data_IF_059164904353
#
_entry.id   IF_059164904353
#
_cell.length_a   1.000
_cell.length_b   1.000
_cell.length_c   1.000
_cell.angle_alpha   90.00
_cell.angle_beta   90.00
_cell.angle_gamma   90.00
#
_symmetry.space_group_name_H-M   'P 1'
#
loop_
_entity.id
_entity.type
_entity.pdbx_description
1 polymer ?
#
# COMPACT_ATOMS: atom_id res chain seq x y z
N UNK A 1 -1.30 5.44 13.90
CA UNK A 1 -1.04 5.05 15.06
C UNK A 1 -0.72 6.11 15.88
N UNK A 2 -0.46 6.71 16.82
CA UNK A 2 -0.11 7.41 17.24
C UNK A 2 1.11 6.95 18.38
N UNK A 3 2.46 7.96 18.45
CA UNK A 3 3.67 7.47 19.63
C UNK A 3 3.31 8.63 20.28
N UNK A 4 3.38 8.56 21.93
CA UNK A 4 3.96 9.70 22.75
C UNK A 4 5.17 8.93 23.53
N UNK A 5 6.04 9.80 24.32
CA UNK A 5 6.66 9.76 24.96
C UNK A 5 6.49 9.03 26.19
N UNK A 6 6.82 8.36 27.21
CA UNK A 6 6.77 8.32 28.31
C UNK A 6 5.82 9.57 29.17
N UNK A 7 4.77 9.31 29.32
CA UNK A 7 3.71 10.58 29.30
C UNK A 7 3.39 11.17 28.42
N UNK A 8 2.99 11.89 27.51
CA UNK A 8 1.07 10.93 28.05
C UNK A 8 0.00 10.90 26.59
N UNK A 9 -0.26 10.10 25.93
CA UNK A 9 -1.20 10.28 25.17
C UNK A 9 -2.92 10.90 25.33
N UNK A 10 -3.31 11.30 25.23
CA UNK A 10 -4.17 11.32 25.40
C UNK A 10 -5.39 10.87 26.22
N UNK A 11 -6.39 10.92 27.12
CA UNK A 11 -7.31 9.79 27.39
C UNK A 11 -7.92 9.12 26.08
N UNK A 12 -8.14 8.05 26.05
CA UNK A 12 -8.66 7.13 24.93
C UNK A 12 -9.97 7.72 24.63
N UNK A 13 -9.98 8.28 23.04
CA UNK A 13 -11.19 8.15 22.38
C UNK A 13 -12.13 7.24 21.57
N UNK A 14 -12.88 7.79 21.34
CA UNK A 14 -13.60 7.10 20.67
C UNK A 14 -13.83 5.56 19.97
N UNK A 15 -12.63 6.61 19.40
CA UNK A 15 -12.00 4.89 18.05
C UNK A 15 -10.64 4.51 18.12
N UNK A 16 -10.11 4.91 19.79
CA UNK A 16 -9.01 4.36 20.46
C UNK A 16 -9.30 3.09 20.48
N UNK A 17 -8.67 2.08 19.81
CA UNK A 17 -9.48 0.91 20.43
C UNK A 17 -8.89 -0.51 21.22
N UNK A 18 -7.36 -0.14 20.98
CA UNK A 18 -6.09 -0.73 21.68
C UNK A 18 -5.07 0.13 22.24
N UNK A 19 -4.28 0.03 23.30
CA UNK A 19 -3.45 0.66 23.63
C UNK A 19 -2.15 -0.83 23.77
N UNK A 20 -1.03 -0.77 23.27
CA UNK A 20 0.02 -1.80 23.92
C UNK A 20 1.07 -1.08 24.25
N UNK A 21 1.41 -1.19 25.94
CA UNK A 21 1.71 -0.85 26.65
C UNK A 21 3.46 -1.44 26.33
N UNK A 22 4.47 -0.77 26.32
CA UNK A 22 5.94 -1.10 25.77
C UNK A 22 7.08 0.04 26.88
N UNK A 23 8.15 -1.13 26.95
CA UNK A 23 9.05 -0.28 28.12
C UNK A 23 9.49 1.14 27.55
N UNK A 24 9.32 1.68 25.85
CA UNK A 24 9.59 3.02 25.09
C UNK A 24 8.30 3.92 25.09
N UNK A 25 7.20 3.43 26.10
CA UNK A 25 5.79 3.81 26.07
C UNK A 25 4.35 3.56 25.60
N UNK A 26 3.34 4.14 24.76
CA UNK A 26 2.28 3.36 24.74
C UNK A 26 2.26 3.43 23.40
N UNK A 27 1.71 2.44 22.60
CA UNK A 27 1.33 2.07 20.92
C UNK A 27 0.00 1.97 20.98
N UNK A 28 -0.48 3.26 20.41
CA UNK A 28 -2.46 3.62 20.41
C UNK A 28 -2.82 3.37 18.59
N UNK A 29 -3.40 2.44 18.57
CA UNK A 29 -4.29 1.89 17.26
C UNK A 29 -5.40 2.84 17.65
N UNK A 30 -5.79 3.93 16.59
CA UNK A 30 -6.80 4.12 16.37
C UNK A 30 -7.47 3.99 14.87
N UNK A 31 -8.39 3.32 14.89
CA UNK A 31 -9.14 3.01 13.38
C UNK A 31 -10.66 3.26 13.87
N UNK A 32 -11.45 4.54 13.40
CA UNK A 32 -13.00 5.24 13.01
C UNK A 32 -13.69 3.81 12.48
N UNK A 33 -13.16 3.29 11.42
CA UNK A 33 -13.60 2.76 10.78
C UNK A 33 -14.06 0.61 11.30
N UNK A 34 -13.05 0.57 11.90
CA UNK A 34 -12.73 -0.78 12.50
C UNK A 34 -12.53 -2.12 11.25
N UNK A 35 -11.72 -1.49 10.10
CA UNK A 35 -10.98 -2.05 9.12
C UNK A 35 -10.08 -3.01 9.01
N UNK A 36 -8.96 -2.52 10.16
CA UNK A 36 -7.71 -2.98 10.45
C UNK A 36 -8.00 -4.01 11.32
N UNK A 37 -7.33 -4.77 12.20
CA UNK A 37 -7.04 -6.06 12.99
C UNK A 37 -5.39 -6.02 13.41
N UNK A 38 -6.03 -6.72 14.41
CA UNK A 38 -4.61 -7.17 15.33
C UNK A 38 -4.53 -8.78 15.39
N UNK A 39 -3.77 -9.31 15.16
CA UNK A 39 -3.84 -11.39 15.31
C UNK A 39 -2.16 -12.01 15.71
N UNK A 40 -2.51 -12.24 17.18
CA UNK A 40 -1.57 -12.85 17.34
C UNK A 40 -1.48 -14.48 16.92
N UNK A 41 -0.05 -14.94 16.26
CA UNK A 41 -0.54 -16.25 16.13
C UNK A 41 1.18 -16.62 16.38
N UNK A 42 1.40 -17.67 16.74
CA UNK A 42 2.28 -18.25 17.71
C UNK A 42 2.77 -19.31 16.58
N UNK A 43 3.99 -19.09 15.65
CA UNK A 43 4.35 -19.50 14.35
C UNK A 43 3.96 -19.07 12.88
N UNK A 44 4.70 -19.82 12.23
CA UNK A 44 5.36 -18.97 11.40
C UNK A 44 3.68 -17.83 10.32
N UNK A 45 4.25 -16.92 10.08
CA UNK A 45 2.90 -16.01 9.03
C UNK A 45 2.87 -16.52 7.96
N UNK A 46 3.92 -17.56 7.19
CA UNK A 46 3.66 -17.62 6.13
C UNK A 46 2.75 -18.23 5.57
N UNK A 47 2.32 -19.05 6.53
CA UNK A 47 0.16 -19.28 5.75
C UNK A 47 -0.63 -18.57 5.17
N UNK A 48 -0.18 -17.37 6.26
CA UNK A 48 -1.31 -15.76 6.26
C UNK A 48 -1.14 -15.33 4.91
N UNK A 49 0.47 -14.81 4.91
CA UNK A 49 1.07 -14.24 3.94
C UNK A 49 1.18 -15.30 2.35
N UNK A 50 0.46 -16.50 2.39
CA UNK A 50 0.92 -17.33 1.00
C UNK A 50 -0.40 -16.80 0.45
N UNK A 51 0.51 -17.22 -1.08
CA UNK A 51 0.00 -16.12 -2.40
C UNK A 51 -0.25 -14.99 -2.29
N UNK A 52 0.53 -14.18 -1.56
CA UNK A 52 0.78 -12.82 -1.97
C UNK A 52 1.62 -12.65 -3.32
N UNK A 53 1.26 -11.20 -3.93
CA UNK A 53 2.26 -11.06 -5.12
C UNK A 53 4.00 -10.54 -4.48
N UNK A 54 4.54 -10.32 -5.46
CA UNK A 54 5.94 -9.90 -5.48
C UNK A 54 5.91 -8.42 -4.33
N UNK A 55 6.49 -8.15 -3.68
CA UNK A 55 7.17 -6.86 -3.34
C UNK A 55 7.35 -5.99 -4.26
N UNK A 56 6.86 -4.75 -4.48
CA UNK A 56 6.75 -3.53 -5.51
C UNK A 56 8.31 -2.93 -5.63
N UNK A 57 8.84 -3.19 -4.58
CA UNK A 57 9.97 -2.26 -4.72
C UNK A 57 11.23 -3.59 -4.41
N UNK A 58 10.97 -4.55 -4.63
CA UNK A 58 12.06 -5.29 -4.60
C UNK A 58 12.57 -5.99 -6.27
N UNK A 59 13.51 -6.34 -6.39
CA UNK A 59 13.95 -7.16 -7.84
C UNK A 59 13.21 -8.30 -8.13
N UNK A 60 12.58 -8.96 -7.29
CA UNK A 60 11.27 -9.64 -7.86
C UNK A 60 10.24 -9.09 -8.60
N UNK A 61 10.46 -7.88 -8.74
CA UNK A 61 8.82 -7.34 -9.13
C UNK A 61 9.57 -6.38 -10.41
N UNK A 62 9.05 -6.82 -11.76
CA UNK A 62 9.58 -6.13 -12.60
C UNK A 62 8.75 -6.52 -13.92
N UNK A 63 8.88 -6.09 -15.28
CA UNK A 63 8.17 -5.88 -16.33
C UNK A 63 7.51 -7.32 -16.96
N UNK A 64 8.68 -8.08 -16.72
CA UNK A 64 8.28 -9.76 -17.13
C UNK A 64 7.49 -10.41 -16.40
N UNK A 65 7.89 -9.91 -14.69
CA UNK A 65 7.02 -10.96 -13.98
C UNK A 65 5.39 -10.56 -14.00
N UNK A 66 5.51 -8.66 -13.77
CA UNK A 66 3.69 -8.16 -14.27
C UNK A 66 3.48 -8.95 -15.40
N UNK A 67 4.24 -8.90 -16.08
CA UNK A 67 3.39 -9.29 -17.47
C UNK A 67 2.78 -11.07 -17.28
N UNK A 68 3.99 -11.73 -16.91
CA UNK A 68 3.36 -13.26 -16.90
C UNK A 68 2.32 -13.36 -15.71
N UNK A 69 1.86 -12.47 -14.34
CA UNK A 69 0.93 -12.08 -13.75
C UNK A 69 -0.52 -11.85 -14.52
N UNK A 70 -0.88 -11.08 -15.67
CA UNK A 70 -1.36 -10.30 -16.26
C UNK A 70 -1.86 -11.10 -17.34
N UNK A 71 -0.92 -12.29 -17.47
CA UNK A 71 -1.78 -12.91 -19.37
C UNK A 71 -3.52 -13.77 -19.01
N UNK A 72 -3.16 -14.09 -17.46
CA UNK A 72 -4.94 -14.64 -18.16
C UNK A 72 -6.21 -13.72 -17.66
N UNK A 73 -5.71 -12.91 -16.71
CA UNK A 73 -6.54 -11.86 -16.19
C UNK A 73 -7.41 -11.39 -17.36
N UNK A 74 -8.46 -11.47 -17.55
CA UNK A 74 -9.19 -10.28 -18.73
C UNK A 74 -9.86 -8.95 -17.88
N UNK A 75 -9.47 -8.56 -16.68
CA UNK A 75 -10.21 -7.54 -16.01
C UNK A 75 -9.45 -6.54 -15.89
N UNK A 76 -9.87 -5.19 -16.08
CA UNK A 76 -9.05 -4.32 -16.24
C UNK A 76 -8.10 -3.80 -15.34
N UNK A 77 -6.90 -3.30 -15.85
CA UNK A 77 -5.56 -3.24 -15.83
C UNK A 77 -5.72 -2.36 -14.29
N UNK A 78 -6.20 -1.88 -13.94
CA UNK A 78 -6.21 -1.07 -12.31
C UNK A 78 -7.31 -1.64 -11.57
N UNK A 79 -8.01 -2.64 -11.76
CA UNK A 79 -8.22 -3.51 -11.00
C UNK A 79 -7.64 -4.66 -10.94
N UNK A 80 -6.72 -4.87 -12.18
CA UNK A 80 -5.47 -5.98 -11.98
C UNK A 80 -4.33 -5.99 -10.99
N UNK A 81 -3.93 -4.65 -10.89
CA UNK A 81 -2.66 -4.33 -10.28
C UNK A 81 -3.32 -4.37 -8.70
N UNK A 82 -4.34 -3.99 -8.33
CA UNK A 82 -5.11 -3.75 -6.98
C UNK A 82 -5.03 -5.30 -5.96
N UNK A 83 -5.20 -6.26 -7.27
CA UNK A 83 -4.99 -7.57 -6.51
C UNK A 83 -4.12 -8.06 -5.61
N UNK A 84 -3.69 -7.91 -4.49
CA UNK A 84 -2.75 -8.46 -3.85
C UNK A 84 -1.91 -9.45 -4.10
N UNK A 85 -2.45 -10.52 -5.14
CA UNK A 85 -1.89 -12.08 -5.49
C UNK A 85 -1.11 -11.27 -6.81
N UNK A 86 -1.06 -10.14 -7.53
CA UNK A 86 -0.86 -9.50 -8.30
C UNK A 86 0.50 -8.71 -7.80
N UNK A 87 0.66 -8.00 -7.66
CA UNK A 87 1.55 -6.80 -6.55
C UNK A 87 0.84 -6.64 -5.40
N UNK A 88 1.89 -6.55 -4.40
CA UNK A 88 1.08 -6.31 -3.03
C UNK A 88 1.17 -4.35 -2.96
N UNK A 89 0.79 -4.00 -1.98
CA UNK A 89 1.07 -2.36 -2.15
C UNK A 89 0.74 -1.75 -2.66
N UNK A 90 0.19 -1.89 -3.90
CA UNK A 90 -0.38 -1.26 -4.66
C UNK A 90 -1.98 -0.84 -4.23
N UNK A 91 -2.19 0.32 -3.44
CA UNK A 91 -3.97 0.61 -3.29
C UNK A 91 -4.47 1.55 -4.64
N UNK A 92 -5.74 1.73 -4.19
CA UNK A 92 -6.31 3.10 -5.37
C UNK A 92 -5.89 4.11 -5.64
N UNK A 93 -4.93 4.71 -4.85
CA UNK A 93 -4.24 5.81 -5.12
C UNK A 93 -3.22 5.55 -6.29
N UNK A 94 -1.91 4.92 -5.67
CA UNK A 94 -0.44 4.33 -6.37
C UNK A 94 -1.07 3.67 -7.95
N UNK A 95 -2.24 3.04 -7.95
CA UNK A 95 -2.50 2.52 -8.63
C UNK A 95 -3.31 3.32 -10.10
N UNK A 96 -3.93 4.51 -9.60
CA UNK A 96 -4.21 5.61 -10.74
C UNK A 96 -3.02 6.29 -11.15
N UNK A 97 -1.94 6.39 -10.09
CA UNK A 97 -1.21 7.73 -10.25
C UNK A 97 -0.08 6.90 -11.02
N UNK A 98 0.25 5.49 -11.01
CA UNK A 98 1.11 4.73 -12.12
C UNK A 98 0.71 4.40 -13.15
N UNK A 99 -0.63 4.36 -13.36
CA UNK A 99 -1.45 4.17 -14.80
C UNK A 99 -1.18 4.98 -15.20
N UNK A 100 -1.72 6.72 -14.66
CA UNK A 100 -1.46 7.73 -15.46
C UNK A 100 -0.06 8.11 -15.69
N UNK A 101 0.90 8.12 -15.40
CA UNK A 101 2.43 7.97 -15.52
C UNK A 101 3.00 7.06 -16.89
N UNK A 102 2.66 6.19 -16.54
CA UNK A 102 2.42 4.90 -17.75
C UNK A 102 1.73 5.44 -18.97
N UNK A 103 1.06 6.13 -19.21
CA UNK A 103 -0.12 6.56 -20.02
C UNK A 103 -1.00 5.44 -20.13
N UNK A 104 -1.55 4.29 -19.57
CA UNK A 104 -2.37 3.34 -19.08
C UNK A 104 -3.65 3.73 -18.78
N UNK A 105 -4.95 3.11 -20.12
CA UNK A 105 -6.12 3.11 -19.63
C UNK A 105 -6.33 2.25 -18.64
N UNK A 106 -7.23 2.52 -17.47
CA UNK A 106 -7.41 1.90 -16.49
C UNK A 106 -8.27 0.67 -16.66
N UNK A 107 -9.21 0.86 -17.78
CA UNK A 107 -9.87 0.15 -18.31
C UNK A 107 -9.72 -1.23 -18.91
N UNK A 108 -7.90 -1.34 -19.63
CA UNK A 108 -7.83 -2.04 -20.52
C UNK A 108 -7.23 -3.28 -20.19
N UNK A 109 -7.83 -4.21 -20.61
CA UNK A 109 -7.52 -6.05 -20.07
C UNK A 109 -6.33 -5.82 -19.96
N UNK A 110 -6.04 -6.54 -18.90
CA UNK A 110 -4.77 -7.00 -18.18
C UNK A 110 -3.87 -7.74 -18.98
N UNK A 111 -4.58 -8.45 -19.53
CA UNK A 111 -3.63 -9.87 -20.70
C UNK A 111 -3.72 -9.06 -22.03
N UNK A 112 -3.91 -7.77 -22.20
CA UNK A 112 -3.56 -6.78 -23.66
C UNK A 112 -2.90 -6.22 -23.42
N UNK A 113 -1.87 -6.06 -22.24
CA UNK A 113 -0.70 -5.26 -22.18
C UNK A 113 0.20 -5.77 -22.86
N UNK A 114 1.31 -5.60 -23.98
CA UNK A 114 2.15 -6.03 -24.49
C UNK A 114 3.33 -6.36 -22.89
N UNK A 115 5.05 -6.96 -23.28
CA UNK A 115 6.01 -7.11 -22.24
C UNK A 115 6.42 -5.39 -22.08
N UNK A 116 6.79 -4.28 -23.25
CA UNK A 116 7.45 -3.65 -23.11
C UNK A 116 6.30 -2.04 -22.58
N UNK A 117 4.79 -2.59 -22.90
CA UNK A 117 4.53 -1.51 -22.17
C UNK A 117 3.80 -2.36 -20.83
N UNK A 118 4.08 -3.31 -19.79
CA UNK A 118 4.49 -4.09 -18.62
C UNK A 118 5.46 -3.44 -17.80
N UNK A 119 6.73 -3.18 -18.49
CA UNK A 119 7.67 -2.88 -18.12
C UNK A 119 8.00 -1.58 -17.58
N UNK A 120 7.62 -0.80 -18.70
CA UNK A 120 6.70 0.69 -18.35
C UNK A 120 5.75 1.16 -17.23
N UNK A 121 4.92 0.36 -16.94
CA UNK A 121 4.02 0.26 -16.16
C UNK A 121 4.10 -0.14 -14.53
N UNK A 122 5.80 -1.17 -14.61
CA UNK A 122 6.32 -1.78 -13.54
C UNK A 122 7.06 -0.80 -12.93
N UNK A 123 7.71 0.14 -13.56
CA UNK A 123 8.79 1.14 -13.47
C UNK A 123 7.85 2.14 -12.69
N UNK A 124 7.07 2.52 -13.75
CA UNK A 124 5.81 3.54 -13.15
C UNK A 124 5.15 3.27 -11.78
N UNK A 125 5.00 2.12 -11.59
CA UNK A 125 4.27 1.76 -9.82
C UNK A 125 5.71 1.55 -9.28
N UNK A 126 6.97 1.52 -9.30
CA UNK A 126 8.15 1.67 -8.33
C UNK A 126 8.59 3.32 -7.85
N UNK A 127 7.99 3.67 -9.38
CA UNK A 127 8.57 5.72 -9.15
C UNK A 127 7.29 6.17 -8.05
N UNK A 128 5.92 5.73 -8.51
CA UNK A 128 4.67 6.33 -7.66
C UNK A 128 5.00 5.82 -6.28
N UNK A 129 5.71 4.65 -5.69
CA UNK A 129 5.21 4.21 -4.76
C UNK A 129 6.53 4.75 -3.81
N UNK A 130 8.05 4.68 -4.11
CA UNK A 130 9.23 5.41 -4.20
C UNK A 130 8.65 6.83 -3.35
N UNK A 131 8.31 7.69 -4.59
CA UNK A 131 7.92 9.03 -4.23
C UNK A 131 6.96 9.06 -3.00
N UNK A 132 5.64 8.11 -2.79
CA UNK A 132 5.41 8.16 -1.76
C UNK A 132 5.67 8.06 -0.51
N UNK A 133 6.73 6.68 -0.30
CA UNK A 133 7.46 6.96 0.74
C UNK A 133 7.81 7.60 1.33
N UNK A 134 9.01 8.83 0.15
CA UNK A 134 10.07 9.99 0.59
C UNK A 134 8.92 10.83 0.55
N UNK A 135 7.94 11.10 0.31
CA UNK A 135 6.71 11.86 1.01
C UNK A 135 6.24 11.68 2.20
N UNK A 136 6.62 10.79 2.78
CA UNK A 136 5.75 10.25 3.80
C UNK A 136 4.78 9.32 3.83
N UNK A 137 4.30 9.09 2.65
CA UNK A 137 3.04 8.21 2.46
C UNK A 137 1.66 9.20 1.88
N UNK A 138 1.07 8.89 1.43
CA UNK A 138 -0.11 9.57 1.33
C UNK A 138 -1.09 9.44 2.56
N UNK A 139 -1.61 11.47 3.16
CA UNK A 139 -2.64 11.09 3.77
C UNK A 139 -3.48 10.96 3.01
N UNK A 140 -4.79 10.62 2.88
CA UNK A 140 -6.02 10.39 2.67
C UNK A 140 -7.06 10.58 4.08
N UNK A 141 -7.13 12.03 4.30
CA UNK A 141 -8.65 12.12 5.51
C UNK A 141 -8.27 11.53 6.59
N UNK A 142 -7.86 10.26 7.02
CA UNK A 142 -7.87 9.75 8.44
C UNK A 142 -6.52 9.27 8.49
N UNK A 143 -5.46 9.20 7.74
CA UNK A 143 -4.32 8.24 7.85
C UNK A 143 -3.17 9.50 8.10
N UNK A 144 -2.93 9.72 9.40
CA UNK A 144 -1.39 10.70 10.42
C UNK A 144 0.14 9.29 10.58
N UNK A 145 0.75 10.18 9.96
CA UNK A 145 2.18 9.45 10.41
C UNK A 145 1.89 9.24 12.06
N UNK A 146 2.97 8.45 12.48
CA UNK A 146 3.23 8.01 13.62
C UNK A 146 3.50 9.22 14.51
N UNK A 147 4.05 10.32 13.93
CA UNK A 147 4.61 11.69 14.67
C UNK A 147 3.30 12.59 14.71
N UNK A 148 1.92 12.53 13.95
CA UNK A 148 1.00 13.32 13.86
C UNK A 148 0.97 14.11 12.79
N UNK A 149 1.97 14.31 11.71
CA UNK A 149 2.25 14.83 10.73
C UNK A 149 1.25 14.08 9.68
N UNK A 150 0.56 14.58 8.66
CA UNK A 150 -0.15 14.34 7.61
C UNK A 150 1.21 13.86 6.71
N UNK A 151 0.98 12.51 6.06
CA UNK A 151 1.78 12.77 4.65
C UNK A 151 1.66 13.38 3.97
N UNK A 152 2.71 14.00 2.98
CA UNK A 152 2.72 15.37 2.04
C UNK A 152 2.47 14.24 0.64
N UNK A 153 2.17 13.76 0.44
CA UNK A 153 1.88 12.81 -1.32
C UNK A 153 1.00 13.56 -2.04
N UNK A 154 -0.06 14.16 -1.26
CA UNK A 154 -1.22 15.29 -1.71
C UNK A 154 -0.65 16.16 -2.63
N UNK A 155 0.27 16.86 -2.32
CA UNK A 155 0.85 17.75 -3.07
C UNK A 155 1.25 17.60 -4.44
N UNK A 156 1.72 16.65 -4.78
CA UNK A 156 1.92 16.18 -6.15
C UNK A 156 1.20 15.52 -7.05
N UNK A 157 0.02 15.51 -6.55
CA UNK A 157 -0.87 15.31 -7.90
C UNK A 157 -1.11 16.46 -9.17
N UNK A 158 -0.51 15.56 -10.02
CA UNK A 158 -0.96 17.01 -11.52
C UNK A 158 -2.60 16.27 -12.46
#
# INVERSE_FOLDING_TARGET
IRRGSAGALPPPGRHDHIDLHTTAGVLRYHDPRRFGFWVYEPGLAEARFAGLGPEPLSDDFDGDALHTRLRHRQIGIKQAIMDQKVVVGVGNIYASEALYLAGVRPGTAACRLSRPRCAELAAAIKTTLQAAIDSGGSTLRDFTQSDGQPGYFQHTFN
#
